data_IF_300987745354
#
_entry.id   IF_300987745354
#
_cell.length_a   1.000
_cell.length_b   1.000
_cell.length_c   1.000
_cell.angle_alpha   90.00
_cell.angle_beta   90.00
_cell.angle_gamma   90.00
#
_symmetry.space_group_name_H-M   'P 1'
#
loop_
_entity.id
_entity.type
_entity.pdbx_description
1 polymer ?
#
# COMPACT_ATOMS: atom_id res chain seq x y z
N UNK A 1 -28.34 -33.19 36.49
CA UNK A 1 -28.53 -32.03 36.08
C UNK A 1 -27.44 -31.85 34.84
N UNK A 2 -28.42 -31.91 33.71
CA UNK A 2 -27.91 -31.49 32.69
C UNK A 2 -27.36 -30.03 32.28
N UNK A 3 -26.55 -29.52 32.35
CA UNK A 3 -25.59 -28.30 32.02
C UNK A 3 -25.79 -28.05 30.31
N UNK A 4 -27.11 -27.36 30.23
CA UNK A 4 -26.94 -27.09 28.51
C UNK A 4 -25.85 -26.55 28.07
N UNK A 5 -24.29 -27.36 27.48
CA UNK A 5 -23.10 -26.87 26.91
C UNK A 5 -24.00 -25.42 25.68
N UNK A 6 -24.97 -25.35 25.22
CA UNK A 6 -25.34 -24.86 23.97
C UNK A 6 -25.61 -23.37 24.79
N UNK A 7 -25.86 -22.49 26.00
CA UNK A 7 -26.16 -21.76 26.64
C UNK A 7 -24.78 -20.83 26.86
N UNK A 8 -23.91 -21.71 27.28
CA UNK A 8 -22.65 -21.10 27.51
C UNK A 8 -21.89 -21.30 26.24
N UNK A 9 -21.89 -21.28 25.32
CA UNK A 9 -21.33 -20.93 23.90
C UNK A 9 -22.01 -19.70 23.51
N UNK A 10 -23.37 -20.02 23.61
CA UNK A 10 -23.76 -18.69 23.05
C UNK A 10 -23.73 -17.43 23.96
N UNK A 11 -23.44 -17.52 25.53
CA UNK A 11 -23.40 -16.58 26.27
C UNK A 11 -22.38 -16.29 26.10
N UNK A 12 -20.74 -17.00 25.87
CA UNK A 12 -19.84 -16.86 25.19
C UNK A 12 -19.34 -16.28 23.86
N UNK A 13 -19.96 -16.02 22.96
CA UNK A 13 -20.02 -15.63 21.84
C UNK A 13 -20.80 -14.12 22.03
N UNK A 14 -21.85 -14.17 22.50
CA UNK A 14 -22.42 -12.80 22.84
C UNK A 14 -21.48 -12.10 23.63
N UNK A 15 -20.93 -12.48 24.45
CA UNK A 15 -20.19 -11.55 25.59
C UNK A 15 -19.13 -11.21 24.86
N UNK A 16 -18.37 -11.98 23.60
CA UNK A 16 -17.59 -11.06 22.54
C UNK A 16 -17.59 -10.35 21.78
N UNK A 17 -18.74 -10.63 21.12
CA UNK A 17 -19.75 -9.47 20.28
C UNK A 17 -20.43 -8.38 21.04
N UNK A 18 -18.96 -7.78 21.80
CA UNK A 18 -19.45 -7.02 22.05
C UNK A 18 -19.29 -5.59 21.31
N UNK A 19 -19.91 -4.19 21.27
CA UNK A 19 -20.00 -3.33 20.57
C UNK A 19 -18.95 -3.19 19.40
N UNK A 20 -17.73 -3.16 19.88
CA UNK A 20 -16.22 -2.44 19.67
C UNK A 20 -16.38 -3.57 18.37
N UNK A 21 -16.92 -4.70 18.93
CA UNK A 21 -16.14 -5.75 17.31
C UNK A 21 -16.80 -5.56 16.21
N UNK A 22 -18.74 -5.35 16.68
CA UNK A 22 -19.40 -4.92 15.40
C UNK A 22 -18.89 -3.71 14.51
N UNK A 23 -18.99 -2.93 15.37
CA UNK A 23 -18.42 -1.36 14.77
C UNK A 23 -17.21 -1.47 14.34
N UNK A 24 -16.13 -1.98 14.78
CA UNK A 24 -15.04 -2.08 13.88
C UNK A 24 -15.33 -2.90 12.29
N UNK A 25 -15.63 -4.29 12.25
CA UNK A 25 -16.29 -4.64 11.61
C UNK A 25 -17.05 -3.56 10.59
N UNK A 26 -18.28 -3.35 11.02
CA UNK A 26 -19.02 -1.68 10.18
C UNK A 26 -17.83 -1.00 9.65
N UNK A 27 -17.00 -0.20 10.15
CA UNK A 27 -15.79 0.91 9.72
C UNK A 27 -15.11 0.34 8.76
N UNK A 28 -14.68 -1.08 8.87
CA UNK A 28 -13.97 -1.62 8.00
C UNK A 28 -14.89 -1.75 6.50
N UNK A 29 -15.99 -2.17 6.79
CA UNK A 29 -16.92 -2.32 5.48
C UNK A 29 -17.11 -1.43 4.84
N UNK A 30 -17.34 0.09 5.28
CA UNK A 30 -17.83 1.30 4.83
C UNK A 30 -16.61 1.70 4.09
N UNK A 31 -15.21 1.58 5.08
CA UNK A 31 -13.98 1.97 3.90
C UNK A 31 -13.77 1.15 2.76
N UNK A 32 -14.26 -0.05 2.86
CA UNK A 32 -13.61 -0.83 1.65
C UNK A 32 -14.83 -0.75 0.48
N UNK A 33 -16.07 -0.78 1.38
CA UNK A 33 -16.84 0.33 -0.13
C UNK A 33 -16.81 1.19 -0.79
N UNK A 34 -16.45 2.67 0.35
CA UNK A 34 -15.40 3.66 -0.98
C UNK A 34 -14.53 3.46 -1.69
N UNK A 35 -13.49 2.88 -0.99
CA UNK A 35 -12.64 1.97 -2.02
C UNK A 35 -13.00 1.76 -2.83
N UNK A 36 -14.34 1.04 -3.14
CA UNK A 36 -14.42 0.31 -5.03
C UNK A 36 -15.43 1.26 -5.33
N UNK A 37 -16.34 2.39 -4.82
CA UNK A 37 -16.98 3.23 -5.03
C UNK A 37 -16.10 4.59 -5.82
N UNK A 38 -15.05 4.83 -5.15
CA UNK A 38 -14.48 5.84 -5.66
C UNK A 38 -14.03 5.82 -6.95
N UNK A 39 -13.08 4.90 -7.42
CA UNK A 39 -12.85 4.29 -8.71
C UNK A 39 -13.64 4.36 -9.71
N UNK A 40 -15.11 3.98 -9.41
CA UNK A 40 -16.04 3.95 -10.64
C UNK A 40 -16.28 5.31 -10.85
N UNK A 41 -16.35 6.25 -10.29
CA UNK A 41 -16.81 7.28 -10.41
C UNK A 41 -15.09 8.10 -11.21
N UNK A 42 -14.64 8.06 -10.82
CA UNK A 42 -13.00 8.86 -11.22
C UNK A 42 -12.69 7.77 -12.51
N UNK A 43 -12.95 6.60 -12.85
CA UNK A 43 -12.38 6.44 -14.18
C UNK A 43 -13.11 6.61 -15.25
N UNK A 44 -14.80 6.91 -15.39
CA UNK A 44 -15.66 7.41 -16.44
C UNK A 44 -15.22 8.92 -16.74
N UNK A 45 -14.96 9.67 -15.34
CA UNK A 45 -14.39 11.04 -15.36
C UNK A 45 -13.42 11.13 -16.59
N UNK A 46 -11.89 10.26 -16.06
CA UNK A 46 -10.76 10.22 -16.58
C UNK A 46 -10.80 9.76 -17.88
N UNK A 47 -11.48 8.85 -18.17
CA UNK A 47 -11.59 8.42 -19.66
C UNK A 47 -12.42 9.44 -20.65
N UNK A 48 -13.34 10.44 -20.38
CA UNK A 48 -13.67 11.41 -20.76
C UNK A 48 -12.96 12.96 -21.02
N UNK A 49 -12.18 13.26 -20.00
CA UNK A 49 -11.04 14.33 -19.68
C UNK A 49 -9.80 14.17 -20.51
N UNK A 50 -9.24 12.92 -19.85
CA UNK A 50 -7.93 12.32 -20.58
C UNK A 50 -8.26 11.99 -22.27
N UNK A 51 -9.26 11.86 -22.66
CA UNK A 51 -9.77 10.93 -24.03
C UNK A 51 -9.21 9.66 -23.68
N UNK A 52 -9.83 8.70 -24.64
CA UNK A 52 -9.51 7.02 -24.63
C UNK A 52 -8.31 7.35 -24.21
N UNK A 53 -7.37 7.58 -25.51
CA UNK A 53 -6.27 6.96 -26.16
C UNK A 53 -5.06 7.87 -24.57
N UNK A 54 -5.21 9.08 -24.11
CA UNK A 54 -4.57 9.29 -23.01
C UNK A 54 -4.44 8.27 -21.65
N UNK A 55 -5.89 8.56 -21.41
CA UNK A 55 -6.40 6.96 -20.42
C UNK A 55 -5.77 5.78 -20.27
N UNK A 56 -5.90 5.45 -21.97
CA UNK A 56 -4.92 3.75 -22.15
C UNK A 56 -3.43 3.89 -22.32
N UNK A 57 -2.86 5.10 -22.54
CA UNK A 57 -1.44 5.39 -22.34
C UNK A 57 -0.98 5.04 -20.74
N UNK A 58 -1.30 5.81 -19.91
CA UNK A 58 -1.53 5.92 -18.48
C UNK A 58 -1.97 4.26 -17.94
N UNK A 59 -2.79 4.05 -18.11
CA UNK A 59 -3.83 2.60 -17.52
C UNK A 59 -2.31 1.75 -18.07
N UNK A 60 -1.43 1.59 -19.19
CA UNK A 60 -0.35 0.64 -20.03
C UNK A 60 0.76 0.95 -18.95
N UNK A 61 0.86 2.46 -19.16
CA UNK A 61 1.66 2.78 -18.21
C UNK A 61 2.20 1.97 -16.38
N UNK A 62 0.69 2.25 -15.65
CA UNK A 62 0.30 1.35 -14.64
C UNK A 62 0.58 0.32 -14.31
N UNK A 63 0.22 -0.56 -14.81
CA UNK A 63 -0.23 -1.88 -15.39
C UNK A 63 1.80 -2.29 -15.35
N UNK A 64 2.59 -1.86 -16.57
CA UNK A 64 4.06 -2.31 -15.84
C UNK A 64 4.44 -1.67 -14.75
N UNK A 65 4.30 -0.83 -14.15
CA UNK A 65 4.53 -0.13 -12.80
C UNK A 65 4.17 -0.85 -11.65
N UNK A 66 2.89 -1.82 -12.22
CA UNK A 66 2.44 -2.87 -10.79
C UNK A 66 3.38 -4.01 -10.85
N UNK A 67 3.62 -4.48 -12.12
CA UNK A 67 4.56 -5.58 -12.19
C UNK A 67 5.91 -5.47 -11.70
N UNK A 68 6.23 -4.77 -11.65
CA UNK A 68 7.31 -4.01 -11.01
C UNK A 68 7.08 -3.67 -9.41
N UNK A 69 5.65 -3.26 -9.09
CA UNK A 69 5.46 -3.67 -7.44
C UNK A 69 5.36 -4.96 -6.92
N UNK A 70 4.61 -6.02 -7.50
CA UNK A 70 4.52 -7.32 -7.54
C UNK A 70 6.29 -7.60 -6.87
N UNK A 71 7.39 -7.58 -7.82
CA UNK A 71 8.69 -7.38 -7.68
C UNK A 71 9.00 -6.96 -6.52
N UNK A 72 8.81 -5.82 -6.81
CA UNK A 72 9.42 -5.07 -5.19
C UNK A 72 8.64 -5.77 -3.58
N UNK A 73 7.71 -5.98 -3.83
CA UNK A 73 6.76 -6.59 -2.30
C UNK A 73 7.22 -8.21 -2.47
N UNK A 74 8.00 -8.82 -3.14
CA UNK A 74 8.81 -10.16 -2.85
C UNK A 74 7.71 -11.14 -1.82
N UNK A 75 6.64 -11.68 -1.87
CA UNK A 75 6.30 -12.18 -0.64
C UNK A 75 6.19 -11.84 0.85
N UNK A 76 6.36 -10.53 1.21
CA UNK A 76 6.71 -9.62 2.46
C UNK A 76 5.84 -9.57 3.13
N UNK A 77 4.29 -9.30 2.24
CA UNK A 77 2.95 -9.38 2.76
C UNK A 77 2.89 -10.95 3.55
N UNK A 78 3.30 -11.88 3.34
CA UNK A 78 3.52 -13.24 3.84
C UNK A 78 4.38 -13.44 5.23
N UNK A 79 5.49 -13.16 4.61
CA UNK A 79 6.98 -14.03 5.78
C UNK A 79 6.81 -12.53 6.64
N UNK A 80 7.24 -11.28 6.22
CA UNK A 80 7.44 -10.53 7.83
C UNK A 80 5.58 -10.53 8.75
N UNK A 81 5.07 -10.18 7.56
CA UNK A 81 3.26 -10.32 8.67
C UNK A 81 3.53 -11.33 9.92
N UNK A 82 4.39 -12.71 9.07
CA UNK A 82 4.21 -14.17 10.12
C UNK A 82 4.93 -13.47 11.08
N UNK A 83 6.67 -12.90 10.86
CA UNK A 83 7.53 -12.59 11.69
C UNK A 83 6.88 -12.00 12.49
N UNK A 84 6.66 -10.86 12.53
CA UNK A 84 5.47 -9.80 13.35
C UNK A 84 5.10 -10.47 14.07
N UNK A 85 3.67 -11.26 13.73
CA UNK A 85 2.97 -12.11 14.52
C UNK A 85 3.88 -12.86 15.38
N UNK A 86 4.52 -13.66 15.17
CA UNK A 86 5.01 -14.41 15.83
C UNK A 86 5.91 -13.55 17.11
N UNK A 87 6.67 -12.35 16.60
CA UNK A 87 7.40 -11.57 17.84
C UNK A 87 6.54 -10.43 18.04
N UNK A 88 5.80 -10.84 18.15
CA UNK A 88 4.24 -9.06 18.50
C UNK A 88 4.66 -8.75 19.64
N UNK A 89 4.92 -9.43 21.06
CA UNK A 89 5.33 -8.73 22.01
C UNK A 89 6.97 -8.46 22.56
N UNK A 90 7.78 -8.82 21.20
CA UNK A 90 9.10 -8.26 21.06
C UNK A 90 8.84 -7.03 20.62
N UNK A 91 9.58 -5.92 21.08
CA UNK A 91 9.95 -5.13 20.68
C UNK A 91 10.87 -4.44 19.82
N UNK A 92 12.23 -5.28 20.18
CA UNK A 92 13.08 -5.25 19.41
C UNK A 92 13.60 -5.92 18.02
N UNK A 93 12.55 -7.44 17.95
CA UNK A 93 12.64 -8.02 17.08
C UNK A 93 11.63 -7.46 16.18
N UNK A 94 10.89 -6.75 16.38
CA UNK A 94 10.04 -6.38 15.46
C UNK A 94 10.44 -5.26 14.70
N UNK A 95 11.10 -4.22 15.72
CA UNK A 95 12.35 -3.35 15.09
C UNK A 95 13.09 -3.56 13.87
N UNK A 96 13.68 -4.94 14.20
CA UNK A 96 14.72 -5.63 13.58
C UNK A 96 14.31 -6.06 12.32
N UNK A 97 13.06 -6.73 12.03
CA UNK A 97 12.49 -7.36 11.23
C UNK A 97 11.74 -5.69 10.23
N UNK A 98 11.68 -4.54 10.97
CA UNK A 98 10.76 -3.58 10.27
C UNK A 98 11.83 -3.39 9.76
N UNK A 99 12.82 -2.39 9.68
CA UNK A 99 14.15 -2.26 9.19
C UNK A 99 14.51 -2.84 8.29
N UNK A 100 14.77 -4.23 8.42
CA UNK A 100 15.20 -5.36 7.08
C UNK A 100 14.29 -4.87 6.24
N UNK A 101 13.16 -5.28 5.83
CA UNK A 101 12.40 -5.50 5.23
C UNK A 101 12.15 -4.24 4.45
N UNK A 102 12.58 -2.86 5.06
CA UNK A 102 12.51 -1.51 4.54
C UNK A 102 13.51 -1.42 3.65
N UNK A 103 14.92 -2.07 4.48
CA UNK A 103 15.71 -2.03 3.21
C UNK A 103 16.17 -3.28 2.16
N UNK A 104 15.36 -4.43 2.51
CA UNK A 104 15.35 -5.00 1.33
C UNK A 104 14.45 -4.42 0.33
N UNK A 105 12.95 -4.07 0.77
CA UNK A 105 12.01 -3.26 -0.54
C UNK A 105 12.46 -2.32 -0.87
N UNK A 106 13.44 -1.46 -0.68
CA UNK A 106 14.28 -0.53 -0.69
C UNK A 106 15.38 -0.90 -1.51
N UNK A 107 16.12 -2.23 -1.78
CA UNK A 107 16.97 -2.46 -2.42
C UNK A 107 16.53 -3.46 -3.94
N UNK A 108 15.21 -3.77 -3.80
CA UNK A 108 14.76 -4.27 -4.63
C UNK A 108 13.67 -3.21 -6.11
N UNK A 109 13.32 -1.74 -4.60
CA UNK A 109 13.02 -0.72 -5.20
C UNK A 109 14.43 -0.17 -6.09
N UNK A 110 15.60 -0.17 -5.94
CA UNK A 110 16.78 0.07 -6.69
C UNK A 110 16.79 -0.51 -7.78
N UNK A 111 16.64 -1.94 -7.93
CA UNK A 111 16.73 -2.66 -8.64
C UNK A 111 15.39 -2.45 -9.95
N UNK A 112 14.27 -2.61 -9.14
CA UNK A 112 13.21 -1.57 -10.11
C UNK A 112 13.32 -0.51 -10.78
N UNK A 113 14.27 0.41 -10.35
CA UNK A 113 14.34 1.31 -11.21
C UNK A 113 15.75 1.36 -12.24
N UNK A 114 16.45 0.77 -12.06
CA UNK A 114 17.46 0.32 -13.23
C UNK A 114 16.94 -0.44 -14.54
N UNK A 115 15.82 -1.59 -13.91
CA UNK A 115 15.35 -2.45 -15.25
C UNK A 115 14.38 -1.05 -15.54
N UNK A 116 13.47 0.07 -15.30
CA UNK A 116 12.59 0.36 -15.88
C UNK A 116 13.47 1.61 -16.48
N UNK A 117 14.75 2.09 -16.11
CA UNK A 117 15.92 2.79 -17.23
C UNK A 117 16.20 2.17 -18.04
N UNK A 118 16.07 0.88 -18.05
CA UNK A 118 17.50 0.04 -19.03
C UNK A 118 15.81 -0.05 -20.22
N UNK A 119 14.52 -0.31 -19.44
CA UNK A 119 13.42 -0.75 -20.95
C UNK A 119 13.23 0.77 -20.89
N UNK A 120 13.26 1.84 -20.63
CA UNK A 120 13.06 3.09 -21.56
C UNK A 120 13.89 3.22 -22.20
N UNK A 121 15.48 2.73 -22.38
CA UNK A 121 16.51 2.71 -22.62
C UNK A 121 16.63 1.96 -24.21
N UNK A 122 16.30 1.29 -24.14
CA UNK A 122 16.21 0.00 -25.19
C UNK A 122 14.88 0.05 -25.89
N UNK A 123 14.09 0.25 -25.37
CA UNK A 123 12.61 0.20 -26.25
C UNK A 123 12.03 1.24 -26.64
N UNK A 124 11.79 1.29 -27.97
CA UNK A 124 11.69 2.60 -28.98
C UNK A 124 10.12 3.54 -28.03
N UNK A 125 9.26 2.49 -28.01
CA UNK A 125 8.14 2.58 -27.22
C UNK A 125 8.09 2.85 -26.11
N UNK A 126 8.73 2.29 -25.20
CA UNK A 126 8.84 3.23 -23.63
C UNK A 126 9.76 4.01 -23.89
N UNK A 127 10.38 4.46 -24.60
CA UNK A 127 11.37 5.90 -24.51
C UNK A 127 10.50 7.28 -25.10
N UNK A 128 8.98 7.39 -25.56
CA UNK A 128 8.49 7.85 -25.87
C UNK A 128 7.76 8.55 -24.82
N UNK A 129 7.07 7.49 -23.90
CA UNK A 129 6.57 7.28 -22.46
C UNK A 129 7.60 7.44 -21.00
N UNK A 130 8.84 7.52 -21.27
CA UNK A 130 9.19 7.76 -20.16
C UNK A 130 9.68 8.45 -19.55
N UNK A 131 8.90 9.50 -19.46
CA UNK A 131 9.01 10.44 -18.48
C UNK A 131 7.41 10.45 -17.58
N UNK A 132 6.29 9.96 -17.89
CA UNK A 132 5.24 9.12 -17.49
C UNK A 132 5.43 7.83 -16.48
N UNK A 133 6.59 6.94 -17.26
CA UNK A 133 6.97 5.94 -16.80
C UNK A 133 7.52 6.29 -15.04
N UNK A 134 8.68 7.38 -14.99
CA UNK A 134 9.24 7.45 -14.11
C UNK A 134 8.59 8.16 -13.29
N UNK A 135 7.90 9.33 -13.68
CA UNK A 135 6.71 9.94 -12.74
C UNK A 135 5.94 8.84 -11.80
N UNK A 136 5.38 8.00 -12.41
CA UNK A 136 4.08 6.51 -12.01
C UNK A 136 5.23 6.01 -10.80
N UNK A 137 6.83 5.32 -11.55
CA UNK A 137 7.35 5.08 -10.68
C UNK A 137 7.62 5.29 -8.97
N UNK A 138 7.22 6.77 -8.73
CA UNK A 138 6.76 7.62 -7.66
C UNK A 138 5.81 6.81 -6.51
N UNK A 139 4.54 5.41 -7.37
CA UNK A 139 4.13 4.86 -6.71
C UNK A 139 4.82 3.68 -6.41
N UNK A 140 5.71 3.14 -6.75
CA UNK A 140 6.88 2.33 -6.09
C UNK A 140 7.73 2.63 -4.75
N UNK A 141 7.88 3.86 -5.07
CA UNK A 141 8.27 4.54 -3.59
C UNK A 141 7.37 4.54 -2.54
N UNK A 142 5.99 4.86 -2.93
CA UNK A 142 5.02 5.05 -1.93
C UNK A 142 4.70 3.55 -1.01
N UNK A 143 4.96 2.68 -2.06
CA UNK A 143 4.68 1.11 -1.70
C UNK A 143 5.27 0.16 -0.81
N UNK A 144 6.87 1.05 -1.26
CA UNK A 144 8.21 0.34 -0.20
C UNK A 144 7.66 1.11 1.06
N UNK A 145 7.53 2.49 1.08
CA UNK A 145 7.23 3.20 2.35
C UNK A 145 6.27 2.51 3.17
N UNK A 146 5.15 2.29 2.78
CA UNK A 146 3.89 1.56 3.39
C UNK A 146 4.12 0.32 4.13
N UNK A 147 4.43 -0.06 5.46
CA UNK A 147 3.90 -0.95 5.85
C UNK A 147 3.88 -1.78 6.52
N UNK A 148 2.76 -2.30 5.64
CA UNK A 148 1.30 -3.00 5.78
C UNK A 148 1.50 -4.34 5.91
N UNK A 149 2.40 -4.56 5.64
CA UNK A 149 3.02 -6.20 6.96
C UNK A 149 2.93 -5.97 8.30
N UNK A 150 3.33 -4.73 8.93
CA UNK A 150 3.90 -4.86 9.96
C UNK A 150 2.32 -4.43 10.68
N UNK A 151 1.63 -3.49 10.08
CA UNK A 151 0.28 -3.49 10.85
C UNK A 151 -1.18 -4.35 10.37
N UNK A 152 -0.67 -5.47 9.83
CA UNK A 152 -1.14 -6.88 9.44
C UNK A 152 -0.72 -7.65 10.54
N UNK A 153 0.61 -7.94 10.81
CA UNK A 153 1.03 -9.06 11.92
C UNK A 153 1.08 -8.50 13.29
N UNK A 154 0.46 -6.79 13.56
CA UNK A 154 0.06 -6.89 15.36
C UNK A 154 -1.60 -6.63 15.09
N UNK A 155 -2.45 -6.39 13.99
CA UNK A 155 -3.51 -7.04 14.25
C UNK A 155 -4.37 -5.23 14.31
N UNK A 156 -3.52 -4.56 13.87
CA UNK A 156 -3.89 -3.17 13.60
C UNK A 156 -4.21 -2.82 12.06
N UNK A 157 -5.08 -3.25 11.27
CA UNK A 157 -5.44 -3.44 9.95
C UNK A 157 -6.63 -1.66 9.89
N UNK A 158 -6.98 -1.36 11.06
CA UNK A 158 -8.28 -0.19 10.87
C UNK A 158 -7.51 0.89 10.18
N UNK A 159 -5.95 1.13 10.64
CA UNK A 159 -4.94 2.65 10.53
C UNK A 159 -4.56 2.32 9.26
N UNK A 160 -4.42 1.39 8.57
CA UNK A 160 -4.28 1.05 7.16
C UNK A 160 -4.96 1.61 6.18
N UNK A 161 -6.11 1.24 6.79
CA UNK A 161 -7.74 1.82 5.95
C UNK A 161 -8.15 2.95 6.08
N UNK A 162 -7.51 3.72 6.67
CA UNK A 162 -8.18 4.69 7.10
C UNK A 162 -7.12 5.67 6.18
N UNK A 163 -5.77 5.44 6.28
CA UNK A 163 -5.16 6.28 5.67
C UNK A 163 -5.09 6.02 4.21
N UNK A 164 -5.39 4.82 3.92
CA UNK A 164 -5.48 4.92 2.78
C UNK A 164 -6.67 5.73 1.63
N UNK A 165 -8.11 5.47 2.90
CA UNK A 165 -8.80 6.41 2.58
C UNK A 165 -8.52 7.55 2.44
N UNK A 166 -8.42 8.06 3.14
CA UNK A 166 -7.34 9.33 3.26
C UNK A 166 -7.03 9.78 1.93
N UNK A 167 -6.27 9.87 1.94
CA UNK A 167 -5.23 10.13 0.88
C UNK A 167 -6.01 9.01 -0.27
N UNK A 168 -6.72 8.49 -0.90
CA UNK A 168 -8.02 7.89 -1.78
C UNK A 168 -8.32 9.48 -2.27
N UNK A 169 -9.36 9.99 -0.87
CA UNK A 169 -10.04 10.96 -1.15
C UNK A 169 -9.23 12.36 -1.64
N UNK A 170 -8.01 12.50 -0.85
CA UNK A 170 -7.57 13.70 -1.32
C UNK A 170 -6.76 13.54 -2.77
N UNK A 171 -6.74 12.15 -3.23
CA UNK A 171 -6.29 11.98 -4.83
C UNK A 171 -7.43 12.15 -5.67
N UNK A 172 -8.50 11.81 -5.23
CA UNK A 172 -9.86 11.73 -6.19
C UNK A 172 -10.25 13.37 -6.18
N UNK A 173 -10.07 14.14 -4.89
CA UNK A 173 -9.93 15.50 -4.99
C UNK A 173 -9.38 16.35 -6.12
N UNK A 174 -7.82 16.03 -6.01
CA UNK A 174 -6.96 16.54 -6.85
C UNK A 174 -7.38 16.06 -8.02
N UNK A 175 -7.13 14.93 -8.61
CA UNK A 175 -7.91 14.73 -9.91
C UNK A 175 -8.95 15.63 -10.69
N UNK A 176 -10.26 15.57 -9.47
CA UNK A 176 -11.17 16.52 -10.06
C UNK A 176 -11.03 18.12 -10.00
N UNK A 177 -9.46 18.58 -9.69
CA UNK A 177 -10.04 19.97 -9.40
C UNK A 177 -8.60 20.30 -10.33
N UNK A 178 -7.53 19.42 -10.85
CA UNK A 178 -6.57 19.28 -11.65
C UNK A 178 -6.45 18.78 -13.15
N UNK A 179 -7.13 17.54 -13.04
CA UNK A 179 -7.40 17.12 -14.48
C UNK A 179 -7.76 17.95 -15.55
N UNK A 180 -7.83 18.27 -16.11
CA UNK A 180 -9.01 19.12 -16.99
C UNK A 180 -8.83 19.12 -18.69
N UNK A 181 -7.70 18.72 -19.28
CA UNK A 181 -7.78 18.72 -20.76
C UNK A 181 -7.20 16.99 -20.78
N UNK A 182 -7.12 16.91 -22.54
CA UNK A 182 -6.13 15.39 -22.47
C UNK A 182 -4.41 16.14 -22.27
N UNK A 183 -4.10 16.90 -22.16
CA UNK A 183 -2.52 16.91 -21.93
C UNK A 183 -2.26 16.80 -20.54
N UNK A 184 -3.08 16.78 -19.66
CA UNK A 184 -3.10 16.45 -18.42
C UNK A 184 -2.73 14.90 -17.95
N UNK A 185 -2.61 14.45 -18.68
CA UNK A 185 -2.26 12.85 -18.17
C UNK A 185 -0.72 12.24 -17.78
N UNK A 186 0.16 13.53 -17.60
CA UNK A 186 1.41 13.80 -16.54
C UNK A 186 0.78 13.85 -15.16
N UNK A 187 0.00 15.61 -14.93
CA UNK A 187 -0.46 15.76 -14.22
C UNK A 187 -0.87 14.78 -13.00
N UNK A 188 -1.89 13.58 -13.64
CA UNK A 188 -2.50 12.53 -13.01
C UNK A 188 -1.54 12.10 -12.96
N UNK A 189 -0.81 11.40 -13.25
CA UNK A 189 0.24 10.64 -12.86
C UNK A 189 1.20 11.09 -11.63
N UNK A 190 1.40 12.09 -12.07
CA UNK A 190 2.29 12.86 -10.57
C UNK A 190 0.77 12.98 -9.24
N UNK A 191 -0.36 13.21 -9.61
CA UNK A 191 -1.35 13.54 -8.20
C UNK A 191 -0.94 11.35 -7.63
N UNK A 192 -1.32 10.61 -8.62
CA UNK A 192 -0.97 9.23 -8.00
C UNK A 192 0.48 8.83 -7.72
N UNK A 193 1.28 9.12 -8.01
CA UNK A 193 2.69 8.98 -6.97
C UNK A 193 2.45 9.59 -6.05
N UNK A 194 2.46 11.19 -5.86
CA UNK A 194 2.37 12.08 -4.36
C UNK A 194 1.50 11.37 -3.80
N UNK A 195 0.29 10.93 -4.21
CA UNK A 195 -0.74 10.63 -3.12
C UNK A 195 -0.25 9.45 -2.54
N UNK A 196 0.64 8.64 -3.58
CA UNK A 196 0.97 6.77 -2.84
C UNK A 196 2.01 7.51 -1.70
N UNK A 197 3.44 8.13 -2.50
CA UNK A 197 4.30 8.56 -1.26
C UNK A 197 3.99 8.94 -0.23
N UNK A 198 2.67 10.19 -0.23
CA UNK A 198 2.08 10.84 1.04
C UNK A 198 1.57 9.42 1.81
N UNK A 199 0.94 8.79 1.72
CA UNK A 199 0.34 7.57 2.54
C UNK A 199 1.28 6.65 2.68
N UNK A 200 2.57 6.86 1.81
CA UNK A 200 3.59 5.93 2.59
C UNK A 200 4.31 6.85 3.65
N UNK A 201 4.30 7.57 3.34
CA UNK A 201 5.24 8.61 4.54
C UNK A 201 4.26 8.86 5.95
N UNK A 202 3.34 8.73 5.64
CA UNK A 202 2.21 8.75 7.15
C UNK A 202 2.37 7.39 7.91
N UNK A 203 2.03 6.42 6.89
CA UNK A 203 2.26 4.94 7.38
C UNK A 203 3.62 5.00 8.16
N UNK A 204 4.90 5.16 7.72
CA UNK A 204 5.76 4.93 8.33
C UNK A 204 5.83 5.95 9.96
N UNK A 205 5.50 7.21 9.83
CA UNK A 205 5.32 8.05 10.92
C UNK A 205 4.45 7.41 12.10
N UNK A 206 3.09 7.00 11.60
CA UNK A 206 2.42 6.43 12.33
C UNK A 206 2.81 5.28 13.16
N UNK A 207 3.95 4.18 12.11
CA UNK A 207 4.09 3.10 12.81
C UNK A 207 5.18 3.31 13.15
N UNK A 208 6.28 4.17 13.50
CA UNK A 208 7.05 4.93 14.32
C UNK A 208 6.83 5.25 15.68
N UNK A 209 5.55 5.95 15.57
CA UNK A 209 5.00 6.97 16.97
C UNK A 209 4.55 6.18 17.63
N UNK A 210 3.34 5.06 16.97
CA UNK A 210 2.45 4.27 17.49
C UNK A 210 2.92 3.06 18.23
N UNK A 211 3.95 2.06 17.69
CA UNK A 211 4.67 0.93 17.53
C UNK A 211 5.86 1.00 18.56
N UNK A 212 6.54 2.38 19.15
CA UNK A 212 7.72 2.79 19.65
C UNK A 212 8.98 1.65 18.97
N UNK A 213 9.11 2.30 17.42
CA UNK A 213 10.17 1.15 16.60
C UNK A 213 11.37 1.85 17.26
N UNK A 214 12.51 1.30 17.76
CA UNK A 214 13.87 1.69 17.91
C UNK A 214 14.41 1.44 17.08
N UNK A 215 15.17 2.78 16.78
CA UNK A 215 16.12 2.34 15.31
C UNK A 215 17.04 1.41 15.17
N UNK A 216 17.13 0.25 14.56
CA UNK A 216 17.91 -0.77 14.73
C UNK A 216 18.55 -1.04 12.53
N UNK A 217 19.75 -0.97 13.09
CA UNK A 217 20.68 -0.96 11.46
C UNK A 217 20.38 -2.00 10.97
N UNK A 218 19.94 -1.66 9.48
CA UNK A 218 19.31 -3.28 8.56
C UNK A 218 21.06 -4.00 8.24
N UNK A 219 21.43 -5.20 9.05
CA UNK A 219 22.45 -5.54 8.52
C UNK A 219 22.05 -6.23 7.13
N UNK A 220 23.22 -6.66 6.09
CA UNK A 220 23.23 -7.67 4.99
C UNK A 220 22.44 -8.89 5.27
N UNK A 221 23.23 -9.76 6.49
CA UNK A 221 23.07 -11.02 6.72
C UNK A 221 21.42 -11.07 6.88
N UNK A 222 20.90 -10.02 7.99
CA UNK A 222 18.92 -9.88 7.92
C UNK A 222 18.33 -9.45 6.67
N UNK A 223 18.54 -8.70 5.83
CA UNK A 223 18.09 -8.19 4.57
C UNK A 223 17.94 -9.53 3.76
N UNK A 224 19.19 -10.74 3.54
CA UNK A 224 19.54 -12.09 3.21
C UNK A 224 18.31 -12.85 3.37
N UNK A 225 18.23 -13.05 4.61
CA UNK A 225 17.11 -13.80 5.29
C UNK A 225 15.97 -13.25 5.06
N UNK A 226 15.31 -12.12 4.89
CA UNK A 226 14.09 -11.54 4.33
C UNK A 226 13.72 -11.79 3.29
N UNK A 227 14.88 -12.03 2.15
CA UNK A 227 14.53 -12.29 0.84
C UNK A 227 14.84 -13.83 0.45
N UNK A 228 14.94 -14.81 1.86
CA UNK A 228 14.75 -16.41 1.72
C UNK A 228 13.20 -16.94 2.23
#
# INVERSE_FOLDING_TARGET
MKVNSNSLIKNWVFSTLRSNVIKNIFLLYIIHFANYLLPLIVVPYLVRVLSPSGFGIVSFAQSLIAYLTIFVDYGFALSATRKISVYRNNKIEVSRIFFNVLAAKGFLGLIGFIVLLLLTSLIPQFKEISTLLIILYGTIVGNILFPIWLFQGLEKMVFISVINLTTKILMVMGIFLFVKSSQDYLLYAIILSVSSMFAGFIGIILALWRFKIDFTMPSLQGIWKELK
#
